data_IF_454959454963
#
_entry.id   IF_454959454963
#
_cell.length_a   1.000
_cell.length_b   1.000
_cell.length_c   1.000
_cell.angle_alpha   90.00
_cell.angle_beta   90.00
_cell.angle_gamma   90.00
#
_symmetry.space_group_name_H-M   'P 1'
#
loop_
_entity.id
_entity.type
_entity.pdbx_description
1 polymer ?
#
# COMPACT_ATOMS: atom_id res chain seq x y z
N UNK A 1 -7.40 8.61 11.01
CA UNK A 1 -7.15 9.97 11.22
C UNK A 1 -8.39 10.52 10.23
N UNK A 2 -8.43 12.14 10.38
CA UNK A 2 -9.56 12.40 9.19
C UNK A 2 -9.28 12.65 8.10
N UNK A 3 -7.56 12.68 7.62
CA UNK A 3 -7.14 11.78 6.13
C UNK A 3 -7.53 10.92 6.01
N UNK A 4 -7.69 10.22 6.40
CA UNK A 4 -8.10 8.37 6.12
C UNK A 4 -9.34 8.31 5.84
N UNK A 5 -10.39 8.92 6.57
CA UNK A 5 -11.55 9.23 6.31
C UNK A 5 -12.04 9.99 5.33
N UNK A 6 -11.18 11.01 5.05
CA UNK A 6 -11.54 11.58 3.14
C UNK A 6 -10.75 10.76 2.08
N UNK A 7 -9.97 10.39 2.40
CA UNK A 7 -9.47 9.81 1.20
C UNK A 7 -10.49 8.21 1.25
N UNK A 8 -10.87 7.75 2.16
CA UNK A 8 -12.12 6.34 2.09
C UNK A 8 -13.78 6.97 1.37
N UNK A 9 -13.93 8.03 1.80
CA UNK A 9 -15.17 9.09 0.91
C UNK A 9 -14.82 9.30 -0.19
N UNK A 10 -13.89 10.06 -0.64
CA UNK A 10 -13.82 9.81 -2.03
C UNK A 10 -13.11 8.56 -2.88
N UNK A 11 -13.07 7.82 -2.37
CA UNK A 11 -12.90 6.07 -2.92
C UNK A 11 -14.29 5.64 -2.69
N UNK A 12 -15.06 5.55 -1.96
CA UNK A 12 -16.19 5.44 -2.08
C UNK A 12 -17.29 5.97 -3.31
N UNK A 13 -17.50 7.12 -3.62
CA UNK A 13 -17.74 7.83 -4.37
C UNK A 13 -18.10 8.11 -5.84
N UNK A 14 -16.50 7.59 -6.34
CA UNK A 14 -15.38 7.42 -7.10
C UNK A 14 -16.02 5.68 -7.42
N UNK A 15 -16.55 4.90 -6.48
CA UNK A 15 -16.31 3.74 -6.62
C UNK A 15 -15.03 2.52 -6.47
N UNK A 16 -13.73 3.56 -6.27
CA UNK A 16 -12.84 3.03 -6.26
C UNK A 16 -12.61 1.88 -5.18
N UNK A 17 -12.16 0.78 -5.38
CA UNK A 17 -11.26 0.11 -4.21
C UNK A 17 -10.36 0.31 -3.19
N UNK A 18 -10.82 0.69 -1.99
CA UNK A 18 -9.59 0.91 -1.08
C UNK A 18 -10.19 -0.46 0.04
N UNK A 19 -9.02 -0.76 0.67
CA UNK A 19 -8.92 -1.21 2.14
C UNK A 19 -7.61 -0.30 2.69
N UNK A 20 -8.37 -0.58 4.47
CA UNK A 20 -7.11 -0.13 5.16
C UNK A 20 -6.29 -1.67 5.92
N UNK A 21 -5.59 -1.58 5.90
CA UNK A 21 -3.76 -2.37 6.84
C UNK A 21 -3.06 -1.97 7.14
N UNK A 22 -2.00 -3.09 8.12
CA UNK A 22 -0.93 -2.74 8.40
C UNK A 22 0.47 -2.98 7.17
N UNK A 23 0.98 -1.76 7.11
CA UNK A 23 1.79 -2.25 6.06
C UNK A 23 3.51 -2.22 7.09
N UNK A 24 3.78 -3.35 6.28
CA UNK A 24 5.42 -3.50 6.87
C UNK A 24 6.53 -2.99 6.26
N UNK A 25 7.57 -2.42 6.59
CA UNK A 25 8.50 -2.06 5.50
C UNK A 25 9.40 -2.84 5.76
N UNK A 26 10.07 -4.33 4.72
CA UNK A 26 11.33 -5.09 4.18
C UNK A 26 12.37 -4.52 4.10
N UNK A 27 13.50 -4.64 4.05
CA UNK A 27 14.47 -4.68 3.50
C UNK A 27 14.83 -4.80 2.15
N UNK A 28 14.57 -5.65 1.43
CA UNK A 28 14.88 -6.20 0.78
C UNK A 28 16.57 -6.70 0.57
N UNK A 29 16.85 -7.16 -0.47
CA UNK A 29 16.41 -6.83 -1.79
C UNK A 29 15.57 -7.78 -2.40
N UNK A 30 15.52 -9.25 -1.82
CA UNK A 30 14.63 -10.29 -2.25
C UNK A 30 13.14 -10.17 -1.29
N UNK A 31 12.51 -10.74 -2.56
CA UNK A 31 11.24 -10.99 -1.94
C UNK A 31 11.16 -12.06 -0.76
N UNK A 32 10.13 -12.01 0.27
CA UNK A 32 10.24 -13.16 1.15
C UNK A 32 9.62 -14.36 1.26
N UNK A 33 10.38 -15.13 1.58
CA UNK A 33 9.84 -16.37 1.63
C UNK A 33 8.32 -16.64 2.44
N UNK A 34 7.78 -17.64 2.06
CA UNK A 34 6.44 -18.24 2.44
C UNK A 34 6.46 -18.46 4.19
N UNK A 35 7.54 -18.75 4.67
CA UNK A 35 7.80 -18.85 6.03
C UNK A 35 7.78 -17.30 6.78
N UNK A 36 8.18 -16.53 6.25
CA UNK A 36 8.59 -14.91 6.60
C UNK A 36 6.88 -14.43 6.44
N UNK A 37 6.14 -14.65 5.13
CA UNK A 37 5.09 -13.84 4.80
C UNK A 37 3.75 -14.89 6.24
N UNK A 38 4.21 -15.76 6.60
CA UNK A 38 3.42 -16.86 7.77
C UNK A 38 3.34 -16.25 8.77
N UNK A 39 4.65 -15.49 9.25
CA UNK A 39 5.30 -15.02 10.47
C UNK A 39 4.28 -13.29 10.49
N UNK A 40 4.70 -12.35 9.28
CA UNK A 40 3.59 -11.70 9.51
C UNK A 40 2.43 -11.46 9.28
N UNK A 41 2.03 -12.46 8.84
CA UNK A 41 0.08 -12.51 8.95
C UNK A 41 0.30 -12.98 10.14
N UNK A 42 0.56 -13.75 11.18
CA UNK A 42 0.52 -13.81 12.06
C UNK A 42 0.72 -13.07 13.78
N UNK A 43 1.08 -11.57 13.00
CA UNK A 43 1.50 -10.23 14.01
C UNK A 43 0.85 -9.25 13.19
N UNK A 44 -0.04 -9.65 12.29
CA UNK A 44 -1.32 -8.89 11.89
C UNK A 44 -0.89 -7.79 10.77
N UNK A 45 0.15 -8.38 9.70
CA UNK A 45 0.62 -7.35 8.62
C UNK A 45 -0.54 -8.09 7.41
N UNK A 46 -0.55 -7.16 7.07
CA UNK A 46 -1.72 -7.21 5.81
C UNK A 46 -1.11 -6.69 4.58
N UNK A 47 -0.11 -5.66 4.57
CA UNK A 47 0.92 -5.50 3.20
C UNK A 47 2.12 -5.20 3.60
N UNK A 48 3.11 -5.76 3.05
CA UNK A 48 4.62 -6.07 2.63
C UNK A 48 5.36 -5.26 1.38
N UNK A 49 6.10 -4.26 1.39
CA UNK A 49 7.01 -3.71 0.45
C UNK A 49 8.33 -3.13 0.89
N UNK A 50 9.42 -2.64 0.06
CA UNK A 50 10.33 -2.23 0.19
C UNK A 50 10.83 -0.72 0.21
N UNK A 51 9.55 -0.21 0.39
CA UNK A 51 9.58 1.51 0.33
C UNK A 51 8.87 1.94 1.55
N UNK A 52 8.47 3.29 1.51
CA UNK A 52 7.28 3.94 2.33
C UNK A 52 7.71 4.37 3.61
N UNK A 53 8.42 3.10 4.65
CA UNK A 53 8.27 3.09 5.90
C UNK A 53 9.93 4.11 6.21
N UNK A 54 10.94 4.38 5.09
CA UNK A 54 12.33 5.60 5.94
C UNK A 54 11.35 6.62 5.30
N UNK A 55 10.71 6.92 4.41
CA UNK A 55 9.56 8.82 4.12
C UNK A 55 9.14 9.37 5.47
N UNK A 56 8.10 7.50 5.68
CA UNK A 56 6.93 7.74 6.84
C UNK A 56 7.50 8.46 8.10
N UNK A 57 8.85 7.40 8.60
CA UNK A 57 10.03 7.86 10.07
C UNK A 57 10.81 9.43 9.57
N UNK A 58 11.04 9.89 8.50
CA UNK A 58 11.64 10.56 8.61
C UNK A 58 10.24 11.92 8.39
N UNK A 59 9.23 12.01 7.95
CA UNK A 59 8.63 13.02 7.97
C UNK A 59 7.69 12.76 9.17
N UNK A 60 7.67 11.84 10.37
CA UNK A 60 6.63 12.16 11.20
C UNK A 60 7.79 12.19 12.35
N UNK A 61 9.30 12.11 12.11
CA UNK A 61 10.30 13.37 13.20
C UNK A 61 10.26 14.52 12.68
N UNK A 62 10.09 15.01 11.30
CA UNK A 62 9.73 16.38 10.78
C UNK A 62 8.67 16.90 11.76
N UNK A 63 7.48 16.35 12.21
CA UNK A 63 6.13 17.05 12.62
C UNK A 63 5.28 16.80 11.58
N UNK A 64 5.51 16.64 10.23
CA UNK A 64 4.79 16.35 9.09
C UNK A 64 3.98 15.33 9.74
N UNK A 65 2.28 15.62 8.79
CA UNK A 65 1.33 14.57 9.19
C UNK A 65 1.66 13.86 7.74
N UNK A 66 1.03 12.45 7.76
CA UNK A 66 1.25 11.46 6.77
C UNK A 66 0.24 10.41 6.43
N UNK A 67 -0.04 10.49 4.99
CA UNK A 67 -1.31 9.50 4.68
C UNK A 67 -0.08 8.47 3.51
N UNK A 68 -0.22 7.46 4.04
CA UNK A 68 0.48 6.50 3.20
C UNK A 68 -0.95 5.61 1.97
N UNK A 69 -0.30 5.43 0.68
CA UNK A 69 -1.05 5.08 -0.42
C UNK A 69 0.14 3.65 -0.97
N UNK A 70 -0.72 2.45 -0.86
CA UNK A 70 -0.01 1.31 -1.61
C UNK A 70 -0.83 0.43 -2.54
N UNK A 71 -0.34 0.53 -3.58
CA UNK A 71 -0.67 -0.52 -5.04
C UNK A 71 -0.53 -1.95 -4.49
N UNK A 72 -0.99 -2.95 -3.96
CA UNK A 72 -1.32 -4.26 -4.12
C UNK A 72 -1.08 -4.46 -5.46
N UNK A 73 0.03 -5.36 -5.46
CA UNK A 73 0.27 -5.84 -7.08
C UNK A 73 -0.35 -7.09 -7.57
N UNK A 74 0.18 -7.73 -6.40
CA UNK A 74 0.51 -9.03 -6.23
C UNK A 74 0.19 -9.86 -4.73
N UNK A 75 -0.40 -11.39 -4.39
CA UNK A 75 -0.38 -12.16 -2.97
C UNK A 75 1.09 -11.91 -2.67
N UNK A 76 1.23 -11.95 -1.51
CA UNK A 76 2.98 -12.68 -1.01
C UNK A 76 2.69 -14.16 -1.55
N UNK A 77 3.92 -14.45 -1.46
CA UNK A 77 4.53 -16.00 -1.01
C UNK A 77 3.97 -17.08 -0.52
N UNK A 78 3.31 -17.84 -1.30
CA UNK A 78 2.71 -19.05 -0.18
C UNK A 78 1.34 -18.68 0.47
N UNK A 79 0.55 -17.46 -0.26
CA UNK A 79 -0.71 -17.28 -0.26
C UNK A 79 -1.57 -17.51 -1.47
N UNK A 80 -1.31 -17.29 -2.32
CA UNK A 80 -1.69 -18.16 -3.40
C UNK A 80 -0.63 -19.13 -4.13
N UNK A 81 -0.88 -20.14 -4.85
CA UNK A 81 -0.25 -20.94 -5.61
C UNK A 81 -0.05 -20.29 -7.08
N UNK A 82 1.70 -19.78 -7.11
CA UNK A 82 2.11 -19.34 -8.01
C UNK A 82 3.26 -18.67 -8.49
N UNK A 83 4.05 -18.25 -9.14
CA UNK A 83 5.13 -17.61 -8.97
C UNK A 83 4.43 -16.37 -9.53
N UNK A 84 4.68 -15.10 -9.10
CA UNK A 84 3.74 -14.12 -9.80
C UNK A 84 5.15 -13.46 -11.40
N UNK A 85 4.42 -13.01 -12.20
CA UNK A 85 5.49 -12.55 -13.33
C UNK A 85 5.78 -11.05 -12.97
N UNK A 86 6.93 -10.82 -13.37
CA UNK A 86 7.11 -9.26 -13.32
C UNK A 86 6.49 -8.09 -14.29
N UNK A 87 5.82 -9.09 -15.22
CA UNK A 87 4.87 -8.37 -16.32
C UNK A 87 3.40 -8.76 -15.74
N UNK A 88 2.96 -9.51 -14.87
CA UNK A 88 1.35 -8.93 -14.15
C UNK A 88 1.79 -7.87 -13.52
N UNK A 89 2.35 -7.59 -12.40
CA UNK A 89 3.08 -7.26 -11.69
C UNK A 89 3.08 -5.87 -11.70
N UNK A 90 3.55 -5.25 -13.27
CA UNK A 90 3.59 -3.94 -13.97
C UNK A 90 2.16 -3.85 -14.65
N UNK A 91 1.92 -4.83 -14.92
CA UNK A 91 0.29 -4.39 -15.92
C UNK A 91 -0.60 -3.91 -14.54
N UNK A 92 -0.77 -4.81 -13.41
CA UNK A 92 -1.45 -4.25 -12.46
C UNK A 92 -1.27 -3.07 -11.64
N UNK A 93 0.20 -2.64 -11.76
CA UNK A 93 0.67 -1.43 -11.26
C UNK A 93 -0.18 -0.31 -12.27
N UNK A 94 0.24 -0.49 -13.33
CA UNK A 94 -0.52 0.45 -14.24
C UNK A 94 -2.14 0.23 -14.48
N UNK A 95 -2.91 -0.89 -14.39
CA UNK A 95 -4.21 -0.26 -14.37
C UNK A 95 -4.86 0.46 -12.74
N UNK A 96 -3.74 0.26 -11.60
CA UNK A 96 -4.28 0.95 -10.58
C UNK A 96 -3.52 2.41 -10.39
N UNK A 97 -2.74 3.06 -11.07
CA UNK A 97 -1.69 4.14 -11.44
C UNK A 97 -3.01 5.33 -11.52
N UNK A 98 -3.99 4.78 -12.55
CA UNK A 98 -5.33 5.69 -12.87
C UNK A 98 -5.98 5.99 -11.61
N UNK A 99 -6.48 5.06 -10.87
CA UNK A 99 -7.16 5.13 -9.75
C UNK A 99 -6.41 5.91 -8.55
N UNK A 100 -5.03 5.28 -8.35
CA UNK A 100 -4.22 6.48 -7.44
C UNK A 100 -4.17 8.15 -7.54
N UNK A 101 -3.78 8.24 -8.76
CA UNK A 101 -4.01 9.51 -8.83
C UNK A 101 -5.26 10.26 -8.74
N UNK A 102 -6.67 10.20 -9.34
CA UNK A 102 -7.78 10.24 -9.34
C UNK A 102 -7.36 10.44 -7.56
N UNK A 103 -7.46 9.55 -6.90
CA UNK A 103 -7.42 9.96 -5.26
C UNK A 103 -6.87 10.92 -4.37
N UNK A 104 -5.38 11.17 -5.51
CA UNK A 104 -4.57 12.03 -4.74
C UNK A 104 -5.10 13.38 -5.25
N UNK A 105 -5.57 13.54 -6.53
CA UNK A 105 -5.57 14.74 -6.97
C UNK A 105 -6.76 15.43 -6.58
N UNK A 106 -7.68 14.15 -6.14
CA UNK A 106 -9.00 14.86 -5.25
C UNK A 106 -8.95 14.76 -3.72
N UNK A 107 -8.01 14.20 -3.29
CA UNK A 107 -7.75 14.56 -1.71
C UNK A 107 -7.08 15.69 -1.35
N UNK A 108 -5.85 16.08 -1.97
CA UNK A 108 -4.96 16.90 -1.90
C UNK A 108 -5.33 18.56 -1.40
N UNK A 109 -6.11 19.05 -1.88
CA UNK A 109 -7.20 20.34 -1.66
C UNK A 109 -8.04 20.01 -0.48
N UNK A 110 -8.73 19.02 -0.06
CA UNK A 110 -9.39 18.56 1.25
C UNK A 110 -8.29 18.10 2.68
N UNK A 111 -6.85 18.02 2.20
CA UNK A 111 -6.02 16.99 3.46
C UNK A 111 -5.43 18.19 4.21
N UNK A 112 -5.27 19.81 3.97
CA UNK A 112 -5.44 21.16 4.38
C UNK A 112 -5.71 20.85 6.22
#
# INVERSE_FOLDING_TARGET
SKWRETIKSIAKDKNIKLHEGVYLGNKGPSFESAAEIQLMKKVGVDAVGMSTIPEVLVARHSGLKVLALSCITNLATGIAGGAHSLEEVYKKAGEAAQNMSELVTEALPKLS
#
